data_IF_650697595345
#
_entry.id   IF_650697595345
#
_cell.length_a   1.000
_cell.length_b   1.000
_cell.length_c   1.000
_cell.angle_alpha   90.00
_cell.angle_beta   90.00
_cell.angle_gamma   90.00
#
_symmetry.space_group_name_H-M   'P 1'
#
loop_
_entity.id
_entity.type
_entity.pdbx_description
1 polymer ?
#
# COMPACT_ATOMS: atom_id res chain seq x y z
N UNK A 1 9.67 -18.57 -6.34
CA UNK A 1 10.46 -18.25 -5.14
C UNK A 1 11.48 -17.57 -4.51
N UNK A 2 12.53 -17.16 -5.68
CA UNK A 2 13.76 -15.76 -5.27
C UNK A 2 12.97 -14.36 -5.40
N UNK A 3 12.33 -14.41 -7.14
CA UNK A 3 11.22 -13.27 -6.54
C UNK A 3 10.12 -13.00 -5.83
N UNK A 4 9.70 -13.90 -5.05
CA UNK A 4 8.47 -13.59 -4.24
C UNK A 4 9.62 -13.42 -3.10
N UNK A 5 10.78 -13.61 -2.76
CA UNK A 5 11.31 -13.27 -1.27
C UNK A 5 11.98 -12.39 -1.47
N UNK A 6 12.43 -11.67 -2.71
CA UNK A 6 13.36 -10.27 -3.04
C UNK A 6 12.09 -9.35 -2.54
N UNK A 7 10.69 -9.29 -3.42
CA UNK A 7 9.69 -9.25 -3.23
C UNK A 7 9.09 -8.67 -1.37
N UNK A 8 9.30 -9.59 -1.05
CA UNK A 8 8.96 -9.98 0.84
C UNK A 8 9.90 -9.37 1.67
N UNK A 9 11.25 -9.19 1.12
CA UNK A 9 12.06 -8.35 1.45
C UNK A 9 12.14 -6.83 1.42
N UNK A 10 11.60 -6.23 0.56
CA UNK A 10 11.46 -5.02 -0.95
C UNK A 10 10.06 -4.15 0.30
N UNK A 11 8.74 -5.26 0.19
CA UNK A 11 7.62 -4.44 0.93
C UNK A 11 7.64 -4.84 2.33
N UNK A 12 8.22 -5.88 2.64
CA UNK A 12 7.75 -6.12 4.11
C UNK A 12 7.96 -5.18 5.66
N UNK A 13 9.70 -4.49 5.11
CA UNK A 13 9.92 -3.30 5.79
C UNK A 13 9.28 -2.25 5.56
N UNK A 14 8.85 -1.81 4.49
CA UNK A 14 8.46 -0.14 3.88
C UNK A 14 6.84 -0.51 4.41
N UNK A 15 6.00 -1.35 4.47
CA UNK A 15 4.76 -1.71 5.18
C UNK A 15 4.71 -1.74 6.00
N UNK A 16 5.49 -1.79 7.37
CA UNK A 16 5.91 -1.97 8.53
C UNK A 16 6.09 -1.10 8.68
N UNK A 17 6.81 0.03 8.13
CA UNK A 17 7.67 1.02 8.74
C UNK A 17 6.20 2.45 8.57
N UNK A 18 5.33 2.24 7.59
CA UNK A 18 4.20 2.60 7.32
C UNK A 18 3.38 2.42 8.30
N UNK A 19 3.07 1.38 8.66
CA UNK A 19 1.88 0.86 9.61
C UNK A 19 1.93 1.33 10.93
N UNK A 20 3.61 1.01 11.66
CA UNK A 20 3.88 1.78 12.75
C UNK A 20 3.91 3.33 12.69
N UNK A 21 4.20 4.02 11.94
CA UNK A 21 3.83 5.80 11.38
C UNK A 21 2.50 5.76 11.82
N UNK A 22 1.55 5.01 11.15
CA UNK A 22 0.01 5.80 11.00
C UNK A 22 -0.68 5.31 12.86
N UNK A 23 0.21 4.20 13.26
CA UNK A 23 -0.44 4.07 14.66
C UNK A 23 0.28 4.91 15.83
N UNK A 24 1.49 5.21 15.64
CA UNK A 24 2.99 5.87 16.67
C UNK A 24 1.83 7.48 16.33
N UNK A 25 1.73 8.11 15.52
CA UNK A 25 1.84 9.22 14.35
C UNK A 25 0.52 9.30 13.44
N UNK A 26 -0.76 9.40 14.54
CA UNK A 26 -1.88 9.05 13.16
C UNK A 26 -2.04 10.23 12.86
N UNK A 27 -2.26 11.54 14.19
CA UNK A 27 -2.62 12.88 13.64
C UNK A 27 -1.56 13.26 11.97
N UNK A 28 -0.45 12.82 12.14
CA UNK A 28 0.27 12.96 11.03
C UNK A 28 0.25 12.52 9.78
N UNK A 29 -0.39 11.38 9.80
CA UNK A 29 -1.13 11.18 8.58
C UNK A 29 -2.28 11.45 8.25
N UNK A 30 -2.98 11.54 9.32
CA UNK A 30 -4.36 12.21 9.04
C UNK A 30 -3.77 13.54 8.04
N UNK A 31 -2.75 14.02 8.64
CA UNK A 31 -2.45 15.48 7.73
C UNK A 31 -2.23 15.61 6.25
N UNK A 32 -1.26 14.45 6.28
CA UNK A 32 -0.24 14.03 4.88
C UNK A 32 -1.90 13.62 4.10
N UNK A 33 -2.24 13.02 4.30
CA UNK A 33 -3.67 12.61 3.72
C UNK A 33 -4.15 13.74 3.19
N UNK A 34 -4.72 14.80 3.83
CA UNK A 34 -4.93 16.20 3.88
C UNK A 34 -4.75 17.10 2.65
N UNK A 35 -3.24 17.03 3.00
CA UNK A 35 -2.35 17.85 2.28
C UNK A 35 -2.44 17.11 1.02
N UNK A 36 -2.62 16.23 0.52
CA UNK A 36 -2.26 15.30 -0.85
C UNK A 36 -3.61 15.65 -1.23
N UNK A 37 -4.97 15.23 -0.87
CA UNK A 37 -6.09 15.50 -1.75
C UNK A 37 -6.10 17.15 -1.82
N UNK A 38 -5.75 18.04 -1.24
CA UNK A 38 -5.81 19.35 -1.64
C UNK A 38 -5.14 19.61 -3.02
N UNK A 39 -4.15 18.80 -3.53
CA UNK A 39 -2.98 19.49 -4.26
C UNK A 39 -2.86 17.94 -5.59
N UNK A 40 -3.96 18.70 -6.91
CA UNK A 40 -4.29 17.71 -7.54
C UNK A 40 -2.83 17.34 -8.52
N UNK A 41 -2.05 17.98 -8.45
CA UNK A 41 -0.41 17.46 -9.27
C UNK A 41 0.05 16.65 -8.11
N UNK A 42 0.12 16.52 -6.74
CA UNK A 42 0.53 15.35 -5.79
C UNK A 42 -0.44 14.30 -6.03
N UNK A 43 -1.71 14.25 -6.35
CA UNK A 43 -2.46 13.36 -6.18
C UNK A 43 -2.38 12.14 -7.65
N UNK A 44 -2.08 13.24 -8.84
CA UNK A 44 -1.75 13.22 -10.16
C UNK A 44 -0.61 12.07 -9.95
N UNK A 45 0.25 12.71 -9.65
CA UNK A 45 2.13 12.14 -9.40
C UNK A 45 1.78 10.82 -8.34
N UNK A 46 1.27 11.17 -7.40
CA UNK A 46 0.98 9.56 -6.75
C UNK A 46 0.44 8.54 -7.50
N UNK A 47 -0.64 8.96 -7.99
CA UNK A 47 -1.44 7.85 -8.66
C UNK A 47 -0.57 6.99 -9.57
N UNK A 48 0.20 7.96 -10.77
CA UNK A 48 0.83 7.64 -11.29
C UNK A 48 2.38 6.96 -11.27
N UNK A 49 2.93 7.20 -10.31
CA UNK A 49 3.79 6.28 -9.50
C UNK A 49 3.50 5.09 -9.04
N UNK A 50 2.48 5.11 -8.17
CA UNK A 50 1.47 3.99 -7.88
C UNK A 50 0.85 2.45 -8.61
N UNK A 51 0.60 3.39 -9.94
CA UNK A 51 0.39 2.22 -10.75
C UNK A 51 1.39 1.93 -11.86
N UNK A 52 2.23 2.53 -11.84
CA UNK A 52 3.83 2.14 -12.73
C UNK A 52 4.39 1.09 -12.12
N UNK A 53 4.63 1.39 -10.45
CA UNK A 53 5.20 0.22 -9.80
C UNK A 53 4.17 -0.47 -9.37
N UNK A 54 3.33 -0.82 -9.27
CA UNK A 54 2.11 -1.92 -9.74
C UNK A 54 2.08 -2.93 -10.62
N UNK A 55 2.41 -2.11 -12.01
CA UNK A 55 2.72 -3.00 -13.05
C UNK A 55 4.20 -3.56 -13.56
N UNK A 56 4.85 -2.67 -13.17
CA UNK A 56 6.35 -2.84 -12.82
C UNK A 56 6.57 -4.45 -11.76
N UNK A 57 5.60 -4.36 -10.69
CA UNK A 57 5.27 -5.82 -10.02
C UNK A 57 5.37 -6.58 -10.50
N UNK A 58 3.50 -6.65 -11.01
CA UNK A 58 2.81 -7.66 -12.34
C UNK A 58 3.70 -7.96 -12.45
N UNK A 59 4.65 -7.55 -13.57
CA UNK A 59 5.48 -7.88 -14.65
C UNK A 59 6.71 -8.32 -14.18
N UNK A 60 7.19 -8.44 -13.28
CA UNK A 60 7.96 -9.04 -12.65
C UNK A 60 7.98 -10.50 -11.78
N UNK A 61 6.35 -10.04 -10.78
CA UNK A 61 5.50 -11.21 -10.09
C UNK A 61 4.38 -11.05 -10.20
N UNK A 62 3.86 -12.31 -10.83
CA UNK A 62 2.24 -12.40 -10.83
C UNK A 62 1.83 -14.10 -10.91
N UNK A 63 2.53 -14.60 -9.84
CA UNK A 63 2.11 -16.26 -9.59
C UNK A 63 1.52 -16.53 -8.31
N UNK A 64 1.08 -17.07 -8.31
CA UNK A 64 -0.33 -17.71 -7.78
C UNK A 64 -0.28 -18.70 -6.89
N UNK A 65 0.60 -19.89 -7.08
CA UNK A 65 0.64 -21.15 -6.63
C UNK A 65 0.90 -21.71 -5.34
N UNK A 66 1.47 -20.66 -4.71
CA UNK A 66 1.17 -20.80 -3.02
C UNK A 66 0.62 -18.98 -2.25
N UNK A 67 0.79 -19.51 -0.79
CA UNK A 67 -0.05 -18.30 -0.19
C UNK A 67 0.97 -17.19 0.01
N UNK A 68 1.89 -17.24 -0.30
CA UNK A 68 2.95 -16.27 0.02
C UNK A 68 3.30 -15.57 -1.39
N UNK A 69 3.04 -16.14 -2.16
CA UNK A 69 3.13 -15.61 -3.83
C UNK A 69 2.39 -15.44 -4.04
N UNK A 70 0.60 -15.53 -4.00
CA UNK A 70 -0.71 -15.08 -4.02
C UNK A 70 -0.48 -14.05 -2.86
N UNK A 71 -0.53 -13.24 -2.03
CA UNK A 71 0.25 -12.53 -1.13
C UNK A 71 1.33 -11.27 -1.88
N UNK A 72 1.60 -11.70 -2.55
CA UNK A 72 2.76 -10.86 -3.19
C UNK A 72 2.51 -10.43 -4.45
N UNK A 73 1.51 -11.23 -5.20
CA UNK A 73 1.11 -10.75 -6.62
C UNK A 73 -0.22 -9.75 -6.05
N UNK A 74 -0.53 -10.15 -4.88
CA UNK A 74 -2.18 -8.92 -4.50
C UNK A 74 -1.14 -7.99 -4.69
N UNK A 75 -0.10 -7.77 -3.49
CA UNK A 75 0.41 -6.42 -3.87
C UNK A 75 0.26 -5.67 -5.35
N UNK A 76 1.12 -6.52 -5.98
CA UNK A 76 1.39 -5.78 -7.47
C UNK A 76 0.09 -5.42 -7.88
N UNK A 77 -1.15 -6.09 -8.00
CA UNK A 77 -2.81 -6.03 -8.26
C UNK A 77 -3.07 -4.43 -7.17
N UNK A 78 -3.01 -4.55 -6.25
CA UNK A 78 -3.33 -3.42 -5.36
C UNK A 78 -2.89 -2.20 -5.21
N UNK A 79 -1.64 -2.27 -5.72
CA UNK A 79 -1.05 -0.72 -6.40
C UNK A 79 -1.40 -0.27 -7.43
N UNK A 80 -1.43 -1.71 -8.45
CA UNK A 80 -2.15 -0.59 -10.08
C UNK A 80 -3.58 -0.33 -10.05
N UNK A 81 -4.05 -1.08 -8.94
CA UNK A 81 -5.86 -0.66 -8.87
C UNK A 81 -5.87 0.68 -7.88
N UNK A 82 -5.09 0.76 -6.74
CA UNK A 82 -4.71 1.99 -5.95
C UNK A 82 -4.32 3.28 -7.21
N UNK A 83 -3.46 3.00 -8.02
CA UNK A 83 -2.52 4.12 -8.69
C UNK A 83 -3.94 4.68 -9.81
N UNK A 84 -4.33 3.42 -10.33
CA UNK A 84 -5.62 3.85 -11.24
C UNK A 84 -6.67 4.26 -10.87
N UNK A 85 -7.23 4.27 -9.50
CA UNK A 85 -8.50 5.14 -9.21
C UNK A 85 -7.71 6.86 -8.80
N UNK A 86 -6.50 6.84 -8.50
CA UNK A 86 -5.82 7.67 -8.12
C UNK A 86 -5.44 9.26 -9.37
N UNK A 87 -5.45 8.44 -10.62
CA UNK A 87 -5.63 8.73 -11.79
C UNK A 87 -6.85 9.29 -12.20
N UNK A 88 -7.59 8.04 -12.66
CA UNK A 88 -8.83 8.34 -13.51
C UNK A 88 -10.11 8.79 -12.44
N UNK A 89 -10.28 8.47 -11.38
CA UNK A 89 -11.74 8.64 -10.31
C UNK A 89 -11.23 9.18 -9.53
N UNK A 90 -10.03 10.31 -9.12
CA UNK A 90 -9.56 10.99 -7.87
C UNK A 90 -10.68 11.47 -6.61
N UNK A 91 -12.38 11.49 -7.56
CA UNK A 91 -12.87 12.13 -6.83
C UNK A 91 -13.55 10.97 -5.82
N UNK A 92 -13.77 9.65 -6.34
CA UNK A 92 -13.66 8.56 -5.42
C UNK A 92 -12.83 8.46 -4.51
N UNK A 93 -11.39 8.25 -4.96
CA UNK A 93 -10.61 8.32 -3.79
C UNK A 93 -10.88 9.33 -2.73
N UNK A 94 -10.84 10.23 -2.80
CA UNK A 94 -11.24 11.59 -1.90
C UNK A 94 -12.36 11.24 -1.01
N UNK A 95 -13.34 10.97 -1.59
CA UNK A 95 -14.77 10.15 -0.67
C UNK A 95 -14.48 9.13 0.14
N UNK A 96 -13.52 8.15 -0.75
CA UNK A 96 -13.42 6.67 0.42
C UNK A 96 -12.29 7.34 1.41
N UNK A 97 -11.22 8.07 1.13
CA UNK A 97 -10.37 8.14 2.44
C UNK A 97 -11.25 9.45 3.26
N UNK A 98 -12.28 10.53 3.50
CA UNK A 98 -12.96 10.96 3.80
C UNK A 98 -13.54 10.20 4.63
N UNK A 99 -14.06 9.13 3.85
CA UNK A 99 -15.10 7.81 5.11
C UNK A 99 -14.41 7.56 6.07
N UNK A 100 -13.24 6.75 5.52
CA UNK A 100 -12.33 6.16 6.37
C UNK A 100 -11.72 6.99 7.62
N UNK A 101 -11.82 8.23 7.11
CA UNK A 101 -10.95 9.32 8.50
C UNK A 101 -12.40 9.51 9.34
N UNK A 102 -13.65 9.59 8.68
CA UNK A 102 -14.32 9.66 9.98
C UNK A 102 -15.47 9.02 10.27
N UNK A 103 -15.30 7.92 9.92
CA UNK A 103 -15.52 6.57 10.48
C UNK A 103 -14.38 5.95 11.50
N UNK A 104 -13.17 6.81 11.84
CA UNK A 104 -12.35 6.17 12.79
C UNK A 104 -11.93 4.89 12.08
N UNK A 105 -11.54 4.67 11.03
CA UNK A 105 -10.93 3.22 10.67
C UNK A 105 -9.36 3.13 10.26
N UNK A 106 -9.04 4.51 10.35
CA UNK A 106 -7.20 4.66 10.00
C UNK A 106 -6.90 3.68 11.26
N UNK A 107 -7.04 3.61 12.28
CA UNK A 107 -6.16 2.35 13.06
C UNK A 107 -6.42 1.15 12.84
N UNK A 108 -7.35 0.64 12.38
CA UNK A 108 -7.49 -0.44 11.87
C UNK A 108 -6.63 -1.31 10.59
N UNK A 109 -6.87 0.10 9.74
CA UNK A 109 -5.87 0.03 8.77
C UNK A 109 -4.43 -0.19 9.58
N UNK A 110 -4.12 0.59 10.00
CA UNK A 110 -2.61 0.69 10.86
C UNK A 110 -2.33 -0.81 11.25
N UNK A 111 -3.04 -1.05 12.03
CA UNK A 111 -2.88 -2.68 12.75
C UNK A 111 -2.79 -3.36 11.69
N UNK A 112 -3.60 -3.25 10.62
CA UNK A 112 -3.67 -4.87 9.42
C UNK A 112 -2.14 -4.60 8.71
N UNK A 113 -2.04 -3.37 8.17
CA UNK A 113 -0.49 -3.02 7.79
C UNK A 113 0.70 -3.56 8.57
N UNK A 114 0.76 -3.25 9.70
CA UNK A 114 1.49 -3.50 10.80
C UNK A 114 1.71 -4.99 10.88
N UNK A 115 0.66 -5.82 10.81
CA UNK A 115 0.67 -7.67 10.59
C UNK A 115 1.12 -8.02 9.55
N UNK A 116 0.59 -6.98 8.26
CA UNK A 116 1.36 -7.67 6.49
C UNK A 116 2.77 -6.81 6.89
N UNK A 117 3.41 -6.12 7.49
CA UNK A 117 4.89 -5.88 7.61
C UNK A 117 5.61 -6.98 8.13
N UNK A 118 5.11 -7.38 9.16
CA UNK A 118 5.72 -8.41 10.14
C UNK A 118 5.70 -9.68 9.51
N UNK A 119 4.87 -10.12 8.76
CA UNK A 119 4.51 -11.17 8.23
C UNK A 119 5.32 -11.08 7.07
N UNK A 120 5.19 -10.51 6.19
CA UNK A 120 6.26 -10.51 4.83
C UNK A 120 7.32 -9.90 5.49
N UNK A 121 7.80 -8.99 6.55
CA UNK A 121 9.37 -9.19 6.94
C UNK A 121 9.92 -10.28 7.38
N UNK A 122 9.14 -11.35 8.47
CA UNK A 122 9.76 -12.55 8.96
C UNK A 122 9.61 -13.21 7.85
N UNK A 123 8.84 -14.16 6.40
CA UNK A 123 9.20 -14.62 5.55
C UNK A 123 10.17 -14.04 4.78
N UNK A 124 9.81 -13.19 4.75
CA UNK A 124 11.63 -12.36 3.78
C UNK A 124 13.08 -12.59 3.84
N UNK A 125 13.44 -12.26 5.32
CA UNK A 125 14.92 -12.68 6.10
C UNK A 125 15.15 -13.47 6.93
N UNK A 126 14.09 -14.22 7.34
CA UNK A 126 14.01 -15.50 8.02
C UNK A 126 13.43 -16.73 7.68
N UNK A 127 12.55 -16.76 6.31
CA UNK A 127 11.72 -17.92 5.88
C UNK A 127 12.59 -18.56 5.01
#
# INVERSE_FOLDING_TARGET
MEATIFLAKLWGPAILAVGLGIFVSRNYYIKIYRDLEKDALAVLVFGMMAMTAGIAHILFHNVWDTFLEGVISFFGWALLVKGALFVIVPDFVDRAGNFWVNKNLIPLAGILTIIAGIYLSWVGYFG
#
